data_IF_787450118831
#
_entry.id   IF_787450118831
#
_cell.length_a   1.000
_cell.length_b   1.000
_cell.length_c   1.000
_cell.angle_alpha   90.00
_cell.angle_beta   90.00
_cell.angle_gamma   90.00
#
_symmetry.space_group_name_H-M   'P 1'
#
loop_
_entity.id
_entity.type
_entity.pdbx_description
1 polymer ?
#
# COMPACT_ATOMS: atom_id res chain seq x y z
N UNK A 1 24.34 7.87 -4.08
CA UNK A 1 23.53 8.10 -3.10
C UNK A 1 21.86 8.26 -3.33
N UNK A 2 21.22 7.08 -3.02
CA UNK A 2 20.47 6.85 -2.80
C UNK A 2 20.07 7.60 -1.52
N UNK A 3 19.63 8.62 -1.50
CA UNK A 3 18.99 9.50 -0.11
C UNK A 3 17.88 8.52 0.04
N UNK A 4 17.80 8.20 1.51
CA UNK A 4 16.65 7.99 2.21
C UNK A 4 15.15 8.65 2.10
N UNK A 5 14.66 7.74 1.62
CA UNK A 5 13.06 8.78 1.23
C UNK A 5 12.31 9.60 2.42
N UNK A 6 12.56 10.77 2.44
CA UNK A 6 11.65 11.24 3.93
C UNK A 6 10.18 10.78 3.91
N UNK A 7 10.04 10.49 5.25
CA UNK A 7 8.51 10.66 5.97
C UNK A 7 7.98 12.31 5.78
N UNK A 8 6.72 12.67 6.03
CA UNK A 8 6.00 13.85 6.10
C UNK A 8 6.88 14.21 7.49
N UNK A 9 6.16 15.84 7.65
CA UNK A 9 6.75 16.60 8.81
C UNK A 9 5.70 16.04 9.46
N UNK A 10 4.56 16.27 9.58
CA UNK A 10 3.73 16.02 10.18
C UNK A 10 2.21 15.07 9.43
N UNK A 11 1.99 14.09 9.93
CA UNK A 11 0.93 13.19 9.47
C UNK A 11 -0.21 14.07 9.87
N UNK A 12 -1.50 14.29 8.48
CA UNK A 12 -2.64 14.75 8.51
C UNK A 12 -3.67 13.66 8.26
N UNK A 13 -3.36 12.94 8.28
CA UNK A 13 -4.50 11.82 8.52
C UNK A 13 -4.63 11.30 10.06
N UNK A 14 -6.19 11.55 10.24
CA UNK A 14 -6.96 11.01 11.57
C UNK A 14 -6.36 9.95 12.06
N UNK A 15 -6.28 9.43 13.14
CA UNK A 15 -5.48 8.54 14.06
C UNK A 15 -7.14 7.85 14.84
N UNK A 16 -7.08 6.60 15.17
CA UNK A 16 -8.04 6.04 15.78
C UNK A 16 -7.29 4.89 16.77
N UNK A 17 -7.41 4.63 17.76
CA UNK A 17 -7.24 3.29 18.35
C UNK A 17 -8.64 1.91 18.50
N UNK A 18 -8.01 1.52 18.92
CA UNK A 18 -9.17 -0.36 19.84
C UNK A 18 -10.09 0.16 20.24
N UNK A 19 -10.33 1.83 20.52
CA UNK A 19 -11.72 2.09 21.29
C UNK A 19 -12.81 2.97 20.44
N UNK A 20 -12.22 2.56 19.05
CA UNK A 20 -13.22 3.13 17.80
C UNK A 20 -14.18 1.80 17.78
N UNK A 21 -15.43 2.41 18.11
CA UNK A 21 -16.55 1.43 17.64
C UNK A 21 -17.29 1.38 16.38
N UNK A 22 -17.80 0.24 15.79
CA UNK A 22 -18.35 -0.31 14.71
C UNK A 22 -19.30 1.06 14.09
N UNK A 23 -20.28 1.08 15.07
CA UNK A 23 -21.26 2.43 14.92
C UNK A 23 -20.24 3.76 14.64
N UNK A 24 -19.30 3.72 15.28
CA UNK A 24 -18.60 5.39 14.76
C UNK A 24 -17.63 5.55 13.78
N UNK A 25 -17.21 4.05 13.19
CA UNK A 25 -16.50 4.30 12.23
C UNK A 25 -17.61 4.15 11.01
N UNK A 26 -18.67 3.55 11.01
CA UNK A 26 -19.60 3.60 10.21
C UNK A 26 -19.93 5.04 9.87
N UNK A 27 -20.20 5.84 10.98
CA UNK A 27 -20.88 7.15 11.13
C UNK A 27 -19.25 8.04 10.70
N UNK A 28 -18.61 7.97 10.93
CA UNK A 28 -17.72 9.41 10.64
C UNK A 28 -16.34 8.54 9.75
N UNK A 29 -16.22 7.73 9.11
CA UNK A 29 -15.23 6.85 8.33
C UNK A 29 -15.62 6.05 7.20
N UNK A 30 -16.53 5.29 7.16
CA UNK A 30 -16.67 4.17 5.90
C UNK A 30 -17.55 5.10 4.87
N UNK A 31 -18.41 6.13 4.90
CA UNK A 31 -18.64 6.51 3.75
C UNK A 31 -18.29 8.31 3.41
N UNK A 32 -17.07 8.79 4.24
CA UNK A 32 -16.63 9.87 4.67
C UNK A 32 -15.23 10.57 4.19
N UNK A 33 -14.40 9.82 5.00
CA UNK A 33 -12.91 10.19 4.90
C UNK A 33 -11.86 8.75 5.48
N UNK A 34 -10.80 8.57 5.21
CA UNK A 34 -9.42 8.04 5.39
C UNK A 34 -9.84 8.16 7.41
N UNK A 35 -9.09 6.93 7.79
CA UNK A 35 -8.52 6.83 9.07
C UNK A 35 -7.23 5.64 9.30
N UNK A 36 -6.66 6.35 10.21
CA UNK A 36 -5.37 5.50 10.28
C UNK A 36 -5.54 4.34 11.61
N UNK A 37 -5.85 3.06 11.79
CA UNK A 37 -6.28 2.32 13.13
C UNK A 37 -5.18 1.96 13.70
N UNK A 38 -4.47 1.86 14.65
CA UNK A 38 -3.67 1.20 15.27
C UNK A 38 -4.04 0.40 16.80
N UNK A 39 -3.22 -0.53 17.25
CA UNK A 39 -4.01 -1.59 17.75
C UNK A 39 -5.44 -2.59 17.69
N UNK A 40 -6.24 -2.57 16.17
CA UNK A 40 -6.77 -2.96 16.08
C UNK A 40 -6.95 -4.60 15.80
N UNK A 41 -5.39 -4.87 14.74
CA UNK A 41 -5.41 -6.32 14.86
C UNK A 41 -4.44 -6.38 15.34
N UNK A 42 -3.93 -7.76 15.76
CA UNK A 42 -2.68 -8.76 16.20
C UNK A 42 -2.65 -9.47 14.80
N UNK A 43 -1.71 -9.00 14.12
CA UNK A 43 -0.99 -9.62 13.68
C UNK A 43 0.87 -10.20 13.56
N UNK A 44 0.96 -10.56 14.80
CA UNK A 44 2.39 -10.91 15.78
C UNK A 44 2.96 -12.26 14.83
N UNK A 45 1.79 -13.43 14.39
CA UNK A 45 2.28 -14.72 13.77
C UNK A 45 2.15 -14.04 12.31
N UNK A 46 1.26 -13.92 11.49
CA UNK A 46 1.45 -13.17 10.48
C UNK A 46 2.68 -12.65 9.94
N UNK A 47 3.31 -11.70 10.67
CA UNK A 47 4.01 -11.39 10.67
C UNK A 47 5.78 -11.92 10.80
N UNK A 48 5.30 -12.72 11.59
CA UNK A 48 6.61 -13.80 11.53
C UNK A 48 6.90 -15.12 10.34
N UNK A 49 5.61 -14.94 10.04
CA UNK A 49 5.85 -16.07 8.51
C UNK A 49 5.96 -14.73 7.54
N UNK A 50 6.03 -13.81 7.08
CA UNK A 50 6.35 -12.83 6.20
C UNK A 50 7.91 -12.21 6.38
N UNK A 51 8.71 -12.91 7.17
CA UNK A 51 9.92 -12.52 7.06
C UNK A 51 10.48 -13.01 5.65
N UNK A 52 11.94 -12.51 5.00
CA UNK A 52 12.25 -12.97 3.65
C UNK A 52 12.73 -14.67 3.76
N UNK A 53 13.51 -14.68 4.97
CA UNK A 53 13.91 -16.33 4.86
C UNK A 53 12.72 -17.37 4.85
N UNK A 54 11.33 -16.75 5.34
CA UNK A 54 10.25 -17.60 5.41
C UNK A 54 9.51 -17.73 4.30
N UNK A 55 9.54 -16.48 4.02
CA UNK A 55 8.77 -16.31 2.53
C UNK A 55 9.56 -17.00 1.74
N UNK A 56 10.78 -16.88 1.19
CA UNK A 56 11.87 -17.77 0.57
C UNK A 56 11.27 -19.31 0.38
N UNK A 57 11.60 -19.78 1.68
CA UNK A 57 11.38 -21.18 1.66
C UNK A 57 9.95 -21.74 1.69
N UNK A 58 8.49 -21.22 1.63
CA UNK A 58 7.78 -21.45 1.15
C UNK A 58 7.20 -21.37 0.02
N UNK A 59 7.48 -20.27 -0.68
CA UNK A 59 7.30 -19.94 -1.83
C UNK A 59 8.31 -19.45 -2.95
N UNK A 60 10.02 -19.84 -2.86
CA UNK A 60 10.49 -19.27 -4.02
C UNK A 60 10.32 -19.86 -5.37
N UNK A 61 10.26 -20.63 -4.97
CA UNK A 61 9.96 -21.86 -6.89
C UNK A 61 8.95 -21.30 -7.26
N UNK A 62 7.94 -20.36 -6.65
CA UNK A 62 6.46 -20.42 -7.50
C UNK A 62 6.60 -19.13 -7.86
N UNK A 63 5.79 -19.66 -9.15
CA UNK A 63 5.41 -17.58 -9.77
C UNK A 63 4.68 -17.23 -9.42
N UNK A 64 5.21 -15.52 -9.38
CA UNK A 64 4.54 -14.61 -8.83
C UNK A 64 4.38 -14.18 -10.61
N UNK A 65 3.06 -12.82 -9.89
CA UNK A 65 2.89 -11.81 -11.08
C UNK A 65 3.45 -10.27 -10.42
N UNK A 66 4.12 -10.06 -11.49
CA UNK A 66 4.82 -8.56 -11.26
C UNK A 66 3.98 -7.95 -12.05
N UNK A 67 3.52 -6.51 -11.10
CA UNK A 67 2.93 -5.38 -12.42
C UNK A 67 3.97 -3.99 -12.17
N UNK A 68 3.56 -3.63 -13.59
CA UNK A 68 4.44 -2.19 -13.26
C UNK A 68 3.91 -0.95 -12.65
N UNK A 69 4.54 -0.12 -11.93
CA UNK A 69 4.56 0.41 -10.66
C UNK A 69 3.53 2.17 -11.32
N UNK A 70 3.10 2.27 -12.73
CA UNK A 70 2.19 3.24 -12.85
C UNK A 70 0.92 2.98 -12.38
N UNK A 71 -0.16 4.30 -13.00
CA UNK A 71 -1.42 4.31 -12.45
C UNK A 71 -2.37 2.87 -12.51
N UNK A 72 -2.12 2.18 -13.78
CA UNK A 72 -2.84 1.31 -14.35
C UNK A 72 -2.28 0.01 -14.26
N UNK A 73 -0.93 -0.05 -14.24
CA UNK A 73 -0.52 -1.59 -14.27
C UNK A 73 -0.58 -2.36 -15.29
N UNK A 74 -0.51 -1.87 -16.46
CA UNK A 74 -0.90 -2.31 -17.43
C UNK A 74 0.05 -3.88 -18.03
N UNK A 75 1.54 -3.93 -17.86
CA UNK A 75 2.53 -4.67 -18.06
C UNK A 75 2.72 -4.98 -17.06
N UNK A 76 2.49 -6.57 -17.16
CA UNK A 76 2.83 -8.02 -15.84
C UNK A 76 3.42 -8.74 -16.50
N UNK A 77 4.44 -9.15 -15.45
CA UNK A 77 5.51 -10.57 -15.67
C UNK A 77 5.80 -11.63 -14.75
N UNK A 78 5.55 -12.57 -14.82
CA UNK A 78 5.52 -13.86 -14.08
C UNK A 78 6.85 -13.99 -14.42
N UNK A 79 7.80 -14.34 -12.83
CA UNK A 79 8.90 -14.96 -12.57
C UNK A 79 8.68 -15.87 -11.53
N UNK A 80 9.65 -16.45 -10.86
CA UNK A 80 9.67 -17.12 -9.86
C UNK A 80 10.01 -16.28 -8.15
N UNK A 81 9.55 -16.38 -7.35
CA UNK A 81 8.91 -15.48 -5.98
C UNK A 81 10.60 -15.33 -6.01
N UNK A 82 11.86 -16.37 -5.66
CA UNK A 82 13.50 -16.00 -5.59
C UNK A 82 13.71 -15.08 -6.24
N UNK A 83 13.79 -15.29 -7.65
CA UNK A 83 14.06 -14.76 -8.80
C UNK A 83 13.45 -12.72 -8.36
N UNK A 84 12.41 -12.29 -7.91
CA UNK A 84 11.79 -11.33 -7.48
C UNK A 84 12.42 -10.65 -6.70
N UNK A 85 12.79 -11.73 -5.17
CA UNK A 85 13.53 -11.27 -3.69
C UNK A 85 14.99 -11.04 -4.62
N UNK A 86 15.43 -11.70 -4.81
CA UNK A 86 16.86 -11.80 -4.94
C UNK A 86 17.88 -10.71 -5.84
N UNK A 87 17.06 -10.45 -6.88
CA UNK A 87 17.53 -9.87 -8.30
C UNK A 87 16.47 -9.03 -8.96
N UNK A 88 15.20 -8.25 -8.28
CA UNK A 88 14.81 -7.21 -9.10
C UNK A 88 14.10 -6.23 -7.90
N UNK A 89 13.94 -6.82 -6.90
CA UNK A 89 13.66 -6.48 -5.25
C UNK A 89 14.67 -5.21 -5.18
N UNK A 90 14.72 -3.66 -5.28
CA UNK A 90 15.73 -3.08 -5.51
C UNK A 90 14.97 -1.69 -5.05
N UNK A 91 15.42 -0.67 -4.68
CA UNK A 91 14.72 0.71 -4.57
C UNK A 91 14.80 1.39 -6.12
N UNK A 92 13.87 1.90 -6.29
CA UNK A 92 13.42 2.77 -7.24
C UNK A 92 14.96 3.52 -7.75
N UNK A 93 14.78 3.22 -9.23
CA UNK A 93 15.58 4.29 -9.81
C UNK A 93 15.42 5.83 -9.95
N UNK A 94 15.64 7.12 -9.58
CA UNK A 94 14.76 8.24 -9.87
C UNK A 94 15.18 8.86 -11.24
N UNK A 95 15.96 7.63 -12.17
CA UNK A 95 15.94 8.06 -13.34
C UNK A 95 14.77 7.43 -14.10
N UNK A 96 14.31 6.41 -13.65
CA UNK A 96 13.26 5.20 -14.46
C UNK A 96 11.88 5.71 -14.63
N UNK A 97 10.85 5.12 -15.03
CA UNK A 97 9.54 5.47 -15.16
C UNK A 97 8.78 4.77 -14.11
N UNK A 98 7.64 4.77 -13.69
CA UNK A 98 6.64 3.88 -13.14
C UNK A 98 6.36 2.30 -13.94
N UNK A 99 6.21 3.10 -14.70
CA UNK A 99 6.30 1.84 -16.64
C UNK A 99 7.44 0.90 -16.28
N UNK A 100 8.45 1.14 -15.98
CA UNK A 100 9.80 0.61 -16.01
C UNK A 100 10.32 -0.24 -14.67
N UNK A 101 9.77 0.27 -13.52
CA UNK A 101 9.66 -0.15 -12.43
C UNK A 101 8.68 -1.64 -11.99
N UNK A 102 9.29 -2.66 -12.16
CA UNK A 102 8.02 -3.83 -11.56
C UNK A 102 7.89 -4.15 -10.03
N UNK A 103 6.94 -4.47 -9.51
CA UNK A 103 6.91 -4.95 -8.09
C UNK A 103 5.74 -5.54 -7.70
N UNK A 104 6.36 -6.66 -6.86
CA UNK A 104 4.98 -7.48 -6.99
C UNK A 104 3.82 -7.00 -5.75
N UNK A 105 2.54 -6.97 -6.12
CA UNK A 105 1.23 -6.40 -5.77
C UNK A 105 -0.02 -6.99 -6.31
N UNK A 106 -0.82 -7.91 -5.75
CA UNK A 106 -2.18 -8.15 -6.02
C UNK A 106 -1.75 -9.37 -7.21
N UNK A 107 -2.49 -9.90 -7.95
CA UNK A 107 -2.44 -10.75 -8.53
C UNK A 107 -1.66 -12.39 -8.08
N UNK A 108 -2.38 -12.38 -6.52
CA UNK A 108 -1.65 -13.26 -5.86
C UNK A 108 -2.29 -14.56 -6.18
N UNK A 109 -1.81 -15.47 -6.45
CA UNK A 109 -2.43 -17.38 -6.38
C UNK A 109 -2.96 -17.52 -5.04
N UNK A 110 -4.03 -17.51 -4.98
CA UNK A 110 -5.02 -17.63 -3.47
C UNK A 110 -4.72 -18.98 -3.02
N UNK A 111 -4.59 -20.07 -4.18
CA UNK A 111 -4.91 -21.62 -3.98
C UNK A 111 -3.27 -21.75 -3.27
N UNK A 112 -2.11 -21.19 -3.65
CA UNK A 112 -0.79 -21.54 -3.06
C UNK A 112 -0.60 -20.49 -1.99
N UNK A 113 -0.96 -19.00 -2.19
CA UNK A 113 -0.84 -18.31 -1.30
C UNK A 113 -1.89 -18.38 0.24
N UNK A 114 -3.06 -19.34 -0.05
CA UNK A 114 -4.05 -19.09 0.95
C UNK A 114 -3.17 -19.68 2.41
N UNK A 115 -2.69 -20.53 2.90
CA UNK A 115 -2.05 -20.85 3.89
C UNK A 115 -1.48 -19.67 4.67
N UNK A 116 -0.68 -18.76 3.79
CA UNK A 116 -0.31 -17.93 4.51
C UNK A 116 -1.65 -16.42 4.52
N UNK A 117 -2.14 -16.51 3.85
CA UNK A 117 -3.35 -15.35 4.04
C UNK A 117 -4.19 -15.77 5.27
N UNK A 118 -4.26 -17.06 5.46
CA UNK A 118 -5.63 -17.68 6.69
C UNK A 118 -4.73 -17.34 8.02
N UNK A 119 -3.81 -16.85 8.05
CA UNK A 119 -2.75 -16.16 9.37
C UNK A 119 -3.15 -14.70 9.63
N UNK A 120 -3.44 -14.05 8.63
CA UNK A 120 -3.53 -12.68 8.76
C UNK A 120 -5.40 -12.44 9.26
N UNK A 121 -5.03 -11.59 10.34
CA UNK A 121 -6.34 -10.86 10.51
C UNK A 121 -6.48 -9.37 10.43
N UNK A 122 -7.38 -9.36 9.88
CA UNK A 122 -8.27 -8.14 9.01
C UNK A 122 -8.99 -7.55 10.09
N UNK A 123 -8.55 -6.09 10.20
CA UNK A 123 -9.54 -5.32 10.58
C UNK A 123 -10.85 -5.43 11.02
N UNK A 124 -11.13 -5.00 12.49
CA UNK A 124 -12.72 -5.26 12.78
C UNK A 124 -13.90 -4.95 11.97
N UNK A 125 -13.60 -3.99 10.91
CA UNK A 125 -14.75 -2.93 10.72
C UNK A 125 -15.29 -3.59 8.91
N UNK A 126 -15.72 -3.54 8.94
CA UNK A 126 -16.35 -3.60 7.46
C UNK A 126 -17.89 -2.93 6.68
N UNK A 127 -17.70 -2.72 5.71
CA UNK A 127 -19.07 -2.11 4.94
C UNK A 127 -19.95 -2.76 4.83
N UNK A 128 -21.06 -2.53 4.71
CA UNK A 128 -22.20 -3.20 4.39
C UNK A 128 -22.48 -3.49 2.87
N UNK A 129 -22.80 -4.76 2.85
CA UNK A 129 -22.82 -4.97 1.06
C UNK A 129 -21.33 -5.19 0.21
N UNK A 130 -20.33 -5.69 0.80
CA UNK A 130 -19.16 -6.00 0.38
C UNK A 130 -18.45 -7.29 1.11
N UNK A 131 -17.35 -7.27 0.07
CA UNK A 131 -16.61 -8.79 0.51
C UNK A 131 -14.96 -8.68 0.64
N UNK A 132 -14.51 -9.14 0.84
CA UNK A 132 -13.20 -8.59 1.41
C UNK A 132 -12.32 -9.51 0.44
N UNK A 133 -11.47 -8.97 -0.04
CA UNK A 133 -10.61 -9.82 -1.47
C UNK A 133 -9.09 -9.30 -0.74
N UNK A 134 -8.46 -9.82 -0.83
CA UNK A 134 -6.91 -9.42 0.02
C UNK A 134 -5.99 -9.24 -1.47
N UNK A 135 -4.99 -8.83 -1.48
CA UNK A 135 -3.38 -8.37 -1.94
C UNK A 135 -2.41 -8.14 -1.36
N UNK A 136 -1.84 -8.87 -1.16
CA UNK A 136 -0.39 -9.09 -0.64
C UNK A 136 0.77 -8.60 -1.67
N UNK A 137 1.91 -7.84 -0.93
CA UNK A 137 2.91 -7.26 -1.72
C UNK A 137 4.10 -7.45 -0.71
N UNK A 138 5.49 -6.91 -1.18
CA UNK A 138 6.53 -7.00 -1.51
C UNK A 138 7.05 -5.88 -2.54
N UNK A 139 8.11 -4.73 -1.81
CA UNK A 139 8.32 -3.72 -3.13
C UNK A 139 9.65 -3.13 -2.29
N UNK A 140 10.06 -2.22 -2.83
CA UNK A 140 11.61 -1.80 -3.01
C UNK A 140 11.18 -0.59 -2.27
N UNK A 141 12.52 -0.02 -1.64
CA UNK A 141 12.47 1.64 -1.05
C UNK A 141 11.97 2.47 -2.26
N UNK A 142 11.23 3.81 -2.34
CA UNK A 142 11.08 4.68 -3.49
C UNK A 142 10.27 4.28 -4.59
N UNK A 143 9.26 2.53 -4.02
CA UNK A 143 8.59 2.41 -5.59
C UNK A 143 7.18 2.65 -4.99
N UNK A 144 6.13 2.77 -5.13
CA UNK A 144 4.90 2.99 -5.13
C UNK A 144 4.16 2.89 -6.33
N UNK A 145 2.55 3.19 -6.50
CA UNK A 145 1.73 3.85 -7.32
C UNK A 145 0.99 4.85 -7.45
N UNK A 146 1.31 5.85 -8.35
CA UNK A 146 0.83 7.25 -8.64
C UNK A 146 -0.71 7.06 -8.02
N UNK A 147 -1.09 8.08 -8.49
CA UNK A 147 -2.45 8.79 -7.72
C UNK A 147 -3.62 7.88 -8.90
N UNK A 148 -4.27 7.35 -7.95
CA UNK A 148 -5.39 6.18 -8.42
C UNK A 148 -6.91 6.18 -7.61
N UNK A 149 -7.92 6.03 -8.10
CA UNK A 149 -8.72 5.29 -7.29
C UNK A 149 -10.04 4.23 -7.51
N UNK A 150 -10.51 3.70 -6.79
CA UNK A 150 -11.05 2.21 -6.46
C UNK A 150 -12.36 2.07 -5.32
N UNK A 151 -12.89 0.88 -5.42
CA UNK A 151 -13.69 0.72 -4.56
C UNK A 151 -13.13 0.83 -2.98
N UNK A 152 -13.58 0.76 -1.44
CA UNK A 152 -12.72 1.31 -0.22
C UNK A 152 -11.80 0.07 -0.29
N UNK A 153 -10.95 0.07 0.72
CA UNK A 153 -10.37 -0.64 1.69
C UNK A 153 -9.42 -0.39 2.36
N UNK A 154 -8.41 -1.53 3.22
CA UNK A 154 -8.01 -0.98 4.02
C UNK A 154 -6.29 -1.36 3.44
N UNK A 155 -5.24 -1.03 4.36
CA UNK A 155 -4.13 -1.43 3.97
C UNK A 155 -3.49 -1.17 5.02
N UNK A 156 -2.66 -2.01 5.40
CA UNK A 156 -1.78 -2.96 6.35
C UNK A 156 -0.10 -2.59 5.79
N UNK A 157 0.95 -2.18 7.04
CA UNK A 157 2.45 -2.31 6.76
C UNK A 157 2.53 -3.50 7.57
N UNK A 158 3.34 -4.50 7.46
CA UNK A 158 4.15 -5.50 7.57
C UNK A 158 5.18 -5.57 8.47
N UNK A 159 5.99 -4.99 7.09
CA UNK A 159 7.50 -5.03 7.26
C UNK A 159 8.06 -3.05 7.01
N UNK A 160 8.90 -2.68 7.25
CA UNK A 160 9.10 -1.02 6.44
C UNK A 160 8.21 -0.19 6.82
N UNK A 161 8.00 0.95 5.81
CA UNK A 161 7.48 2.36 5.85
C UNK A 161 6.39 2.25 4.95
N UNK A 162 5.09 2.71 4.62
CA UNK A 162 4.93 2.96 3.53
C UNK A 162 4.05 4.95 3.88
N UNK A 163 4.59 5.69 2.93
CA UNK A 163 4.21 6.86 2.89
C UNK A 163 2.72 7.12 2.05
N UNK A 164 1.65 7.56 2.51
CA UNK A 164 0.35 7.48 1.85
C UNK A 164 -0.10 8.88 1.22
N UNK A 165 -0.61 9.54 0.20
CA UNK A 165 -1.22 10.84 -0.03
C UNK A 165 -2.42 10.53 -1.07
N UNK A 166 -3.49 10.97 -0.13
CA UNK A 166 -5.03 10.82 0.02
C UNK A 166 -5.41 12.46 -0.67
N UNK A 167 -6.26 12.43 -1.69
CA UNK A 167 -7.46 13.28 -1.69
C UNK A 167 -8.69 12.67 -1.89
N UNK A 168 -10.11 13.75 -1.44
CA UNK A 168 -11.18 13.46 -1.44
C UNK A 168 -11.68 13.46 -2.80
N UNK A 169 -12.47 12.78 -3.02
CA UNK A 169 -12.55 12.75 -4.98
C UNK A 169 -13.32 13.77 -5.69
N UNK A 170 -13.55 14.85 -4.95
CA UNK A 170 -13.94 15.90 -5.49
C UNK A 170 -12.96 16.86 -5.73
N UNK A 171 -11.82 16.13 -5.52
CA UNK A 171 -10.58 16.77 -5.53
C UNK A 171 -8.94 16.32 -6.58
N UNK A 172 -9.35 16.48 -7.69
CA UNK A 172 -8.84 15.91 -8.85
C UNK A 172 -7.15 16.27 -8.21
N UNK A 173 -6.35 15.31 -8.36
CA UNK A 173 -4.92 15.27 -7.94
C UNK A 173 -4.18 15.64 -9.29
N UNK A 174 -2.78 16.99 -9.24
CA UNK A 174 -2.00 17.19 -10.51
C UNK A 174 -1.21 16.17 -9.99
N UNK A 175 -0.96 15.57 -11.26
CA UNK A 175 0.21 13.91 -11.26
C UNK A 175 0.05 13.84 -12.95
N UNK A 176 0.96 12.86 -13.30
CA UNK A 176 1.22 12.23 -14.58
C UNK A 176 1.20 10.86 -14.10
N UNK A 177 0.40 10.20 -15.02
CA UNK A 177 0.39 8.87 -14.96
C UNK A 177 1.11 7.50 -15.03
N UNK A 178 2.13 8.10 -15.78
CA UNK A 178 3.62 7.17 -15.91
C UNK A 178 4.93 7.23 -15.49
N UNK A 179 4.54 8.64 -14.31
CA UNK A 179 5.53 9.05 -13.55
C UNK A 179 5.51 8.41 -12.18
N UNK A 180 6.64 7.99 -11.22
CA UNK A 180 6.54 7.28 -9.90
C UNK A 180 5.94 8.16 -9.06
N UNK A 181 5.51 8.01 -8.01
CA UNK A 181 4.89 8.94 -6.89
C UNK A 181 6.25 9.55 -6.02
N UNK A 182 7.65 8.83 -6.48
CA UNK A 182 9.09 9.41 -6.27
C UNK A 182 9.02 10.69 -6.88
N UNK A 183 8.90 10.45 -8.32
CA UNK A 183 9.04 11.87 -9.21
C UNK A 183 8.29 13.05 -8.80
N UNK A 184 6.74 12.23 -8.84
CA UNK A 184 5.88 13.14 -8.39
C UNK A 184 6.07 14.23 -6.68
N UNK A 185 6.66 13.53 -5.87
CA UNK A 185 6.85 13.48 -4.47
C UNK A 185 8.09 14.67 -4.32
N UNK A 186 9.16 14.39 -5.17
CA UNK A 186 10.41 15.33 -5.53
C UNK A 186 9.91 16.78 -6.32
N UNK A 187 9.24 16.40 -7.64
CA UNK A 187 9.17 17.62 -8.89
C UNK A 187 7.86 18.33 -8.41
N UNK A 188 6.80 17.72 -8.00
CA UNK A 188 5.65 18.49 -8.32
C UNK A 188 5.15 19.23 -6.21
N UNK A 189 5.45 17.95 -5.53
CA UNK A 189 4.61 18.24 -4.27
C UNK A 189 5.17 19.20 -3.27
N UNK A 190 6.45 19.62 -3.87
CA UNK A 190 7.03 21.00 -3.18
C UNK A 190 6.73 22.49 -3.44
N UNK A 191 6.13 21.85 -4.98
CA UNK A 191 5.37 23.45 -5.48
C UNK A 191 3.76 23.70 -5.57
N UNK A 192 2.87 22.61 -4.91
CA UNK A 192 1.84 22.94 -4.29
C UNK A 192 1.58 23.62 -3.42
N UNK A 193 0.55 24.71 -3.22
CA UNK A 193 0.17 25.56 -2.48
C UNK A 193 -0.33 24.35 -1.32
N UNK A 194 -0.41 25.12 0.33
CA UNK A 194 -0.73 24.34 0.84
C UNK A 194 -2.31 23.90 1.09
N UNK A 195 -2.97 24.72 0.38
CA UNK A 195 -4.41 24.42 0.03
C UNK A 195 -4.65 23.31 -1.06
N UNK A 196 -3.54 22.92 -1.73
CA UNK A 196 -3.78 21.81 -2.91
C UNK A 196 -2.57 20.45 -2.01
N UNK A 197 -2.43 20.20 -1.13
CA UNK A 197 -1.66 19.53 -0.43
C UNK A 197 -2.25 17.88 -0.06
N UNK A 198 -2.25 16.96 -0.15
CA UNK A 198 -2.98 15.86 -0.13
C UNK A 198 -3.03 16.05 1.83
N UNK A 199 -3.97 14.88 1.89
CA UNK A 199 -3.49 14.22 3.11
C UNK A 199 -2.91 13.32 3.03
N UNK A 200 -1.89 13.33 3.80
CA UNK A 200 -0.77 12.47 4.09
C UNK A 200 -0.03 11.90 5.32
N UNK A 201 0.51 10.73 5.24
CA UNK A 201 1.06 10.33 6.59
C UNK A 201 1.70 8.75 6.27
N UNK A 202 2.64 8.57 6.96
CA UNK A 202 3.62 7.38 7.21
C UNK A 202 3.06 6.61 7.83
N UNK A 203 2.65 5.12 7.25
CA UNK A 203 2.21 3.95 8.21
C UNK A 203 3.64 3.02 8.04
N UNK A 204 3.37 2.75 9.61
CA UNK A 204 4.30 1.76 10.33
C UNK A 204 3.97 0.59 10.55
N UNK A 205 4.38 -0.53 10.74
CA UNK A 205 4.13 -1.58 11.04
C UNK A 205 2.85 -2.17 12.39
N UNK A 206 2.24 -2.48 11.83
CA UNK A 206 0.99 -2.49 12.54
C UNK A 206 -0.18 -1.57 12.43
N UNK A 207 0.17 -0.61 11.93
CA UNK A 207 -0.85 0.86 11.55
C UNK A 207 -1.93 0.10 9.83
N UNK A 208 -2.90 0.18 10.65
CA UNK A 208 -3.64 -0.13 9.11
C UNK A 208 -4.32 1.60 8.56
N UNK A 209 -3.87 1.82 7.29
CA UNK A 209 -4.93 3.19 7.03
C UNK A 209 -6.39 2.24 5.86
N UNK A 210 -7.67 3.15 6.58
CA UNK A 210 -9.09 2.76 5.79
C UNK A 210 -9.82 3.78 4.93
N UNK A 211 -9.34 3.38 3.14
CA UNK A 211 -9.75 4.30 2.64
C UNK A 211 -11.02 4.42 2.06
N UNK A 212 -11.97 5.49 2.07
CA UNK A 212 -13.71 5.21 1.49
C UNK A 212 -13.30 5.08 -0.49
N UNK A 213 -14.31 4.70 -0.58
CA UNK A 213 -14.79 4.30 -1.79
C UNK A 213 -14.52 5.77 -3.05
N UNK A 214 -13.62 5.51 -3.66
CA UNK A 214 -13.54 6.77 -4.93
C UNK A 214 -12.43 7.96 -4.20
N UNK A 215 -11.69 7.50 -3.26
CA UNK A 215 -10.38 8.20 -2.34
C UNK A 215 -9.53 8.32 -3.78
N UNK A 216 -9.19 9.20 -4.12
CA UNK A 216 -7.98 9.29 -4.97
C UNK A 216 -6.46 8.76 -3.71
N UNK A 217 -5.47 8.22 -4.32
CA UNK A 217 -4.46 7.92 -3.21
C UNK A 217 -3.13 7.23 -4.11
N UNK A 218 -1.97 7.88 -3.55
CA UNK A 218 -1.18 7.40 -4.43
C UNK A 218 -0.07 6.66 -2.96
N UNK A 219 0.78 5.82 -3.56
CA UNK A 219 1.72 5.17 -2.19
C UNK A 219 2.93 5.56 -2.97
N UNK A 220 3.49 5.12 -1.72
CA UNK A 220 5.19 5.50 -1.85
C UNK A 220 6.21 4.92 -0.43
N UNK A 221 7.08 3.47 -0.90
CA UNK A 221 7.75 2.61 0.16
C UNK A 221 8.69 3.66 0.66
N UNK A 222 9.07 3.61 1.67
CA UNK A 222 10.11 4.54 2.27
C UNK A 222 11.59 3.40 2.48
N UNK A 223 10.56 2.20 2.73
CA UNK A 223 11.88 0.80 2.86
C UNK A 223 11.23 -0.06 2.02
N UNK A 224 12.41 -0.83 1.83
CA UNK A 224 11.80 -2.38 1.62
C UNK A 224 10.62 -2.75 2.41
N UNK A 225 9.53 -2.95 1.50
CA UNK A 225 8.08 -3.04 2.39
C UNK A 225 7.84 -4.83 2.17
N UNK A 226 6.98 -5.18 2.56
CA UNK A 226 5.97 -6.06 2.89
C UNK A 226 4.67 -5.50 3.22
N UNK A 227 3.46 -5.52 2.72
CA UNK A 227 2.07 -5.06 2.84
C UNK A 227 1.16 -5.94 2.47
N UNK A 228 -0.01 -5.87 3.14
CA UNK A 228 -1.22 -6.47 2.72
C UNK A 228 -2.55 -5.22 2.78
N UNK A 229 -3.44 -5.41 1.73
CA UNK A 229 -4.50 -4.13 1.05
C UNK A 229 -5.47 -5.52 1.62
N UNK A 230 -6.79 -5.29 2.30
CA UNK A 230 -8.43 -5.79 1.84
C UNK A 230 -8.80 -4.62 1.24
N UNK A 231 -9.18 -4.99 -0.22
CA UNK A 231 -10.33 -4.37 -0.84
C UNK A 231 -11.92 -5.06 -0.38
N UNK A 232 -12.56 -4.03 -0.57
CA UNK A 232 -13.89 -4.30 -0.47
C UNK A 232 -14.73 -3.97 -1.83
N UNK A 233 -14.91 -4.76 -2.60
CA UNK A 233 -15.77 -4.96 -3.90
C UNK A 233 -17.10 -5.79 -3.45
#
# INVERSE_FOLDING_TARGET
LAGTVPEEERCTVERADASLTYSLFLQRFAFSRPVILHGVTDNSAFRALCTREKLLAAFGARPVRLSTANTYSYHKVDVPFQEYVEHLLKPQDPAQLGSDTLYFFGDNNFTEWGPLFQQYVPPPFRIPGTSPAYSFGIAGSGSGVPFHWHGPGFSEVIFGRKRWFLYSPDQTPHFHPNETTLTWLQRTYPLLPLAERPLECTLHPGEVLYFPDRWWHATLNLDTSVFISTFLG
#
